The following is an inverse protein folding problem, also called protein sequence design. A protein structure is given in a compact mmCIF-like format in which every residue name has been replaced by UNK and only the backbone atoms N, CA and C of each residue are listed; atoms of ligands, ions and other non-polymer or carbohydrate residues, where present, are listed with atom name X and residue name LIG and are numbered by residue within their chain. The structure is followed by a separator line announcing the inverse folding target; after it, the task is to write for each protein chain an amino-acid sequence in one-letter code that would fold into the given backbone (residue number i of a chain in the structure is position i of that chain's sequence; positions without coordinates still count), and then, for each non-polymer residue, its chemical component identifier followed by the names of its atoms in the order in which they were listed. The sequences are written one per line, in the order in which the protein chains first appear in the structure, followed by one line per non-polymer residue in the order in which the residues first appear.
data_IF_617600397047
#
_entry.id   IF_617600397047
#
_cell.length_a   1.000
_cell.length_b   1.000
_cell.length_c   1.000
_cell.angle_alpha   90.00
_cell.angle_beta   90.00
_cell.angle_gamma   90.00
#
_symmetry.space_group_name_H-M   'P 1'
#
loop_
_entity.id
_entity.type
_entity.pdbx_description
1 polymer ?
#
# COMPACT_ATOMS: atom_id res chain seq x y z
N UNK A 1 -21.63 -29.68 12.52
CA UNK A 1 -20.43 -28.89 11.08
C UNK A 1 -20.22 -30.82 10.45
N UNK A 2 -20.80 -30.66 9.16
CA UNK A 2 -20.24 -31.85 8.86
C UNK A 2 -18.37 -32.01 8.48
N UNK A 3 -18.12 -32.66 8.78
CA UNK A 3 -16.59 -32.79 8.90
C UNK A 3 -15.79 -33.52 7.77
N UNK A 4 -15.96 -33.22 6.38
CA UNK A 4 -15.38 -33.51 5.28
C UNK A 4 -13.92 -32.56 5.50
N UNK A 5 -13.15 -32.96 4.86
CA UNK A 5 -11.56 -32.26 5.37
C UNK A 5 -11.24 -31.24 3.33
N UNK A 6 -11.18 -30.21 3.31
CA UNK A 6 -11.49 -29.26 2.53
C UNK A 6 -10.46 -30.30 1.30
N UNK A 7 -10.99 -29.62 -0.44
CA UNK A 7 -10.19 -30.51 -0.81
C UNK A 7 -8.80 -30.48 -1.02
N UNK A 8 -7.82 -31.24 -1.77
CA UNK A 8 -6.40 -31.06 -1.83
C UNK A 8 -5.95 -29.64 -2.30
N UNK A 9 -5.07 -28.54 -2.38
CA UNK A 9 -4.99 -27.41 -3.20
C UNK A 9 -4.22 -28.41 -4.24
N UNK A 10 -4.13 -28.08 -5.73
CA UNK A 10 -3.96 -28.72 -6.48
C UNK A 10 -2.53 -27.97 -7.10
N UNK A 11 -1.86 -27.09 -6.45
CA UNK A 11 -0.64 -26.74 -6.45
C UNK A 11 0.00 -25.97 -5.23
N UNK A 12 0.22 -26.51 -4.56
CA UNK A 12 0.63 -26.02 -3.18
C UNK A 12 2.13 -25.20 -3.41
N UNK A 13 2.13 -24.32 -3.10
CA UNK A 13 3.11 -22.85 -3.14
C UNK A 13 4.41 -23.73 -2.13
N UNK A 14 5.64 -23.50 -2.86
CA UNK A 14 7.07 -24.32 -2.05
C UNK A 14 7.72 -23.63 -1.01
N UNK A 15 7.38 -22.14 -1.25
CA UNK A 15 7.98 -21.36 -0.42
C UNK A 15 6.41 -20.29 0.52
N UNK A 16 6.02 -21.01 1.32
CA UNK A 16 4.52 -20.50 1.74
C UNK A 16 5.27 -19.21 3.03
N UNK A 17 6.30 -19.29 3.29
CA UNK A 17 6.77 -17.83 4.40
C UNK A 17 7.12 -16.32 4.01
N UNK A 18 7.42 -16.80 2.33
CA UNK A 18 7.56 -15.48 1.55
C UNK A 18 6.56 -14.41 2.11
N UNK A 19 6.40 -12.78 1.88
CA UNK A 19 5.65 -11.75 2.06
C UNK A 19 4.53 -12.21 0.67
N UNK A 20 5.00 -12.21 -0.50
CA UNK A 20 4.41 -12.76 -1.72
C UNK A 20 3.55 -13.57 -1.57
N UNK A 21 3.95 -14.95 -0.92
CA UNK A 21 3.32 -16.10 -0.53
C UNK A 21 1.75 -15.77 0.42
N UNK A 22 1.91 -15.06 1.45
CA UNK A 22 1.15 -14.45 2.35
C UNK A 22 0.02 -13.92 1.50
N UNK A 23 0.28 -12.74 0.54
CA UNK A 23 -0.38 -12.41 0.20
C UNK A 23 -1.21 -13.32 -0.80
N UNK A 24 -0.82 -14.38 -1.67
CA UNK A 24 -1.70 -14.98 -2.59
C UNK A 24 -2.46 -15.84 -1.84
N UNK A 25 -2.09 -16.10 -0.43
CA UNK A 25 -3.12 -17.20 0.00
C UNK A 25 -3.99 -16.04 0.86
N UNK A 26 -4.34 -15.33 0.80
CA UNK A 26 -5.37 -14.06 1.55
C UNK A 26 -6.51 -14.46 0.69
N UNK A 27 -7.66 -14.92 1.67
CA UNK A 27 -8.74 -15.33 1.32
C UNK A 27 -9.93 -13.72 0.84
N UNK A 28 -9.29 -13.30 -0.19
CA UNK A 28 -9.74 -11.59 -0.65
C UNK A 28 -11.02 -11.73 -0.95
N UNK A 29 -11.37 -12.98 -1.67
CA UNK A 29 -13.13 -13.15 -1.85
C UNK A 29 -13.94 -13.12 -0.72
N UNK A 30 -13.43 -13.84 0.20
CA UNK A 30 -14.47 -13.77 1.87
C UNK A 30 -14.29 -12.68 2.33
N UNK A 31 -13.25 -12.22 2.56
CA UNK A 31 -13.23 -10.53 3.17
C UNK A 31 -14.50 -9.44 2.33
N UNK A 32 -14.06 -9.74 1.17
CA UNK A 32 -15.23 -8.88 0.07
C UNK A 32 -16.22 -9.18 0.02
N UNK A 33 -16.98 -10.35 0.04
CA UNK A 33 -18.22 -10.78 0.32
C UNK A 33 -19.04 -10.66 1.84
N UNK A 34 -18.07 -10.67 2.84
CA UNK A 34 -18.71 -10.70 4.17
C UNK A 34 -18.08 -9.80 4.83
N UNK A 35 -17.34 -8.63 4.78
CA UNK A 35 -16.65 -7.55 5.14
C UNK A 35 -17.29 -6.05 4.53
N UNK A 36 -18.23 -5.59 4.63
CA UNK A 36 -18.42 -4.32 4.54
C UNK A 36 -17.07 -3.26 4.62
N UNK A 37 -17.05 -3.25 5.85
CA UNK A 37 -15.71 -2.62 6.03
C UNK A 37 -14.76 -2.49 4.71
N UNK A 38 -14.12 -3.79 4.67
CA UNK A 38 -13.15 -4.09 3.49
C UNK A 38 -13.28 -3.07 2.21
N UNK A 39 -14.67 -3.45 1.83
CA UNK A 39 -15.44 -2.72 1.07
C UNK A 39 -15.06 -1.26 0.81
N UNK A 40 -15.28 -0.82 1.54
CA UNK A 40 -15.39 0.85 1.71
C UNK A 40 -14.12 1.02 1.75
N UNK A 41 -13.22 0.71 2.72
CA UNK A 41 -12.20 0.79 2.49
C UNK A 41 -11.07 1.23 1.55
N UNK A 42 -11.47 -0.35 0.95
CA UNK A 42 -10.98 -0.18 -0.80
C UNK A 42 -11.26 0.74 -1.70
N UNK A 43 -12.68 1.30 -1.38
CA UNK A 43 -13.47 2.52 -2.34
C UNK A 43 -12.97 4.30 -2.02
N UNK A 44 -12.39 4.15 -0.46
CA UNK A 44 -12.26 5.23 -0.26
C UNK A 44 -11.19 5.51 -0.02
N UNK A 45 -9.88 4.41 -0.46
CA UNK A 45 -7.91 4.69 -1.13
C UNK A 45 -8.61 4.87 -2.05
N UNK A 46 -9.64 4.22 -3.26
CA UNK A 46 -9.68 3.94 -4.66
C UNK A 46 -9.71 6.11 -4.83
N UNK A 47 -11.13 6.40 -4.19
CA UNK A 47 -11.34 7.92 -4.50
C UNK A 47 -10.59 8.90 -3.78
N UNK A 48 -9.73 8.63 -3.05
CA UNK A 48 -8.95 9.78 -2.83
C UNK A 48 -7.41 9.66 -3.41
N UNK A 49 -7.41 8.58 -4.56
CA UNK A 49 -6.38 8.23 -5.47
C UNK A 49 -5.96 9.73 -5.99
N UNK A 50 -6.98 10.66 -6.85
CA UNK A 50 -6.81 11.58 -7.71
C UNK A 50 -6.62 12.66 -6.84
N UNK A 51 -7.34 12.87 -5.33
CA UNK A 51 -6.47 14.30 -4.26
C UNK A 51 -5.13 14.22 -3.71
N UNK A 52 -4.66 12.26 -4.01
CA UNK A 52 -3.09 12.26 -3.26
C UNK A 52 -2.18 12.56 -4.77
N UNK A 53 -2.94 12.26 -5.49
CA UNK A 53 -1.85 12.94 -6.89
C UNK A 53 -1.92 14.32 -7.00
N UNK A 54 -2.91 15.09 -6.88
CA UNK A 54 -2.92 16.31 -7.06
C UNK A 54 -1.83 17.13 -5.99
N UNK A 55 -2.07 16.98 -4.83
CA UNK A 55 -0.92 17.10 -3.48
C UNK A 55 0.44 16.60 -4.00
N UNK A 56 0.57 15.28 -4.78
CA UNK A 56 1.90 14.55 -4.88
C UNK A 56 2.66 15.42 -5.67
N UNK A 57 1.73 16.01 -6.99
CA UNK A 57 2.42 16.84 -8.11
C UNK A 57 2.86 18.43 -7.51
N UNK A 58 2.19 19.05 -6.89
CA UNK A 58 2.33 20.28 -6.03
C UNK A 58 3.97 19.96 -5.18
N UNK A 59 3.31 19.04 -4.22
CA UNK A 59 5.37 18.88 -3.61
C UNK A 59 6.47 18.47 -4.38
N UNK A 60 5.80 17.91 -5.33
CA UNK A 60 7.02 17.87 -6.41
C UNK A 60 6.86 18.68 -7.79
N UNK A 61 7.02 19.78 -7.31
CA UNK A 61 6.70 20.87 -8.48
C UNK A 61 7.97 21.35 -8.19
N UNK A 62 8.52 22.04 -9.46
CA UNK A 62 10.13 22.53 -9.18
C UNK A 62 10.50 23.12 -8.39
N UNK A 63 9.30 24.27 -8.32
CA UNK A 63 9.65 25.41 -7.46
C UNK A 63 9.84 24.96 -5.82
N UNK A 64 8.88 24.04 -5.17
CA UNK A 64 9.06 23.56 -4.00
C UNK A 64 10.05 22.81 -3.76
N UNK A 65 10.83 21.66 -5.09
CA UNK A 65 11.84 21.10 -4.87
C UNK A 65 13.05 22.09 -4.76
N UNK A 66 13.34 23.27 -5.35
CA UNK A 66 14.13 24.40 -5.29
C UNK A 66 14.13 25.06 -4.15
N UNK A 67 13.25 25.59 -3.55
CA UNK A 67 13.32 25.77 -2.10
C UNK A 67 13.74 25.13 -1.22
N UNK A 68 13.20 23.80 -1.43
CA UNK A 68 13.44 22.59 -0.08
C UNK A 68 15.23 22.04 -0.38
N UNK A 69 15.51 22.02 -1.78
CA UNK A 69 17.70 22.00 -1.78
C UNK A 69 18.09 23.33 -1.32
N UNK A 70 17.44 24.45 -1.04
CA UNK A 70 18.01 26.05 -0.56
C UNK A 70 18.03 25.66 1.13
N UNK A 71 17.07 25.13 1.51
CA UNK A 71 16.30 24.66 2.97
C UNK A 71 17.81 23.49 3.53
N UNK A 72 18.01 22.62 2.80
CA UNK A 72 18.95 21.56 2.94
C UNK A 72 20.39 22.03 2.78
N UNK A 73 20.88 22.94 1.63
CA UNK A 73 21.68 23.82 1.72
C UNK A 73 21.83 24.22 3.05
N UNK A 74 21.34 25.19 3.54
CA UNK A 74 21.24 26.34 4.68
C UNK A 74 21.81 25.21 5.93
N UNK A 75 20.92 24.10 6.49
CA UNK A 75 20.93 22.89 7.29
C UNK A 75 22.12 22.38 7.17
N UNK A 76 23.00 22.15 6.71
CA UNK A 76 23.86 21.67 5.98
C UNK A 76 25.03 22.79 6.22
N UNK A 77 25.16 23.86 5.76
CA UNK A 77 25.92 24.97 6.46
C UNK A 77 25.80 25.36 7.65
N UNK A 78 25.14 25.45 8.08
CA UNK A 78 24.59 25.65 10.05
C UNK A 78 25.44 24.57 10.57
N UNK A 79 25.24 23.07 9.95
CA UNK A 79 25.69 22.02 10.78
C UNK A 79 27.19 21.76 10.79
N UNK A 80 27.91 22.35 9.59
CA UNK A 80 29.14 22.64 9.33
C UNK A 80 30.12 23.61 10.38
N UNK A 81 29.43 24.05 11.11
CA UNK A 81 29.86 25.21 11.73
C UNK A 81 30.21 24.59 13.28
#
# INVERSE_FOLDING_TARGET
MSGEPPAPVSRPMKFPYTISAKIAQFPYKFYWKYCWQFRFYYYGVVASLPIIYQIHKLANSPGNKAAYAEMRRKEAAEHHH
#
